data_IF_333131591492
#
_entry.id   IF_333131591492
#
_cell.length_a   1.000
_cell.length_b   1.000
_cell.length_c   1.000
_cell.angle_alpha   90.00
_cell.angle_beta   90.00
_cell.angle_gamma   90.00
#
_symmetry.space_group_name_H-M   'P 1'
#
loop_
_entity.id
_entity.type
_entity.pdbx_description
1 polymer ?
#
# COMPACT_ATOMS: atom_id res chain seq x y z
N UNK A 1 -21.39 -6.98 -60.46
CA UNK A 1 -21.93 -7.52 -59.27
C UNK A 1 -20.69 -8.95 -59.54
N UNK A 2 -19.54 -8.75 -59.02
CA UNK A 2 -17.99 -9.58 -58.70
C UNK A 2 -18.86 -10.55 -57.62
N UNK A 3 -18.28 -12.24 -58.01
CA UNK A 3 -19.10 -13.13 -56.94
C UNK A 3 -18.10 -13.13 -55.70
N UNK A 4 -19.15 -13.32 -55.03
CA UNK A 4 -18.25 -13.45 -52.89
C UNK A 4 -17.41 -14.67 -53.12
N UNK A 5 -16.68 -14.74 -53.11
CA UNK A 5 -15.55 -15.72 -52.59
C UNK A 5 -15.67 -16.01 -50.79
N UNK A 6 -16.41 -16.91 -50.42
CA UNK A 6 -16.53 -17.63 -49.00
C UNK A 6 -16.45 -18.72 -49.35
N UNK A 7 -14.93 -19.36 -48.90
CA UNK A 7 -14.74 -20.85 -48.61
C UNK A 7 -13.28 -20.74 -47.49
N UNK A 8 -13.19 -20.67 -46.20
CA UNK A 8 -12.73 -21.59 -45.67
C UNK A 8 -11.44 -22.34 -46.00
N UNK A 9 -10.47 -22.41 -45.19
CA UNK A 9 -9.15 -23.64 -44.96
C UNK A 9 -8.97 -22.66 -43.70
N UNK A 10 -9.35 -22.85 -42.67
CA UNK A 10 -8.89 -24.48 -41.37
C UNK A 10 -7.28 -24.63 -40.61
N UNK A 11 -8.28 -24.12 -39.32
CA UNK A 11 -6.93 -23.97 -38.40
C UNK A 11 -6.21 -25.57 -38.86
N UNK A 12 -4.87 -24.96 -38.53
CA UNK A 12 -3.89 -25.82 -37.78
C UNK A 12 -3.30 -24.89 -36.58
N UNK A 13 -3.33 -25.77 -35.44
CA UNK A 13 -2.75 -26.46 -34.12
C UNK A 13 -1.57 -25.93 -33.99
N UNK A 14 -2.05 -24.85 -33.01
CA UNK A 14 -1.40 -24.79 -31.78
C UNK A 14 -1.37 -25.87 -30.60
N UNK A 15 -0.32 -27.04 -31.09
CA UNK A 15 -0.03 -27.56 -30.55
C UNK A 15 1.05 -27.52 -29.05
N UNK A 16 0.25 -26.96 -27.95
CA UNK A 16 0.77 -26.56 -26.79
C UNK A 16 1.52 -27.91 -25.83
N UNK A 17 2.69 -27.61 -25.75
CA UNK A 17 3.41 -29.10 -25.23
C UNK A 17 3.27 -28.50 -23.51
N UNK A 18 2.59 -29.58 -23.25
CA UNK A 18 1.83 -29.10 -21.59
C UNK A 18 3.20 -30.31 -20.84
N UNK A 19 3.87 -29.20 -20.71
CA UNK A 19 5.22 -29.66 -19.55
C UNK A 19 4.79 -30.32 -18.53
N UNK A 20 4.01 -31.73 -18.31
CA UNK A 20 3.88 -31.77 -16.82
C UNK A 20 5.53 -32.08 -16.06
N UNK A 21 5.22 -31.30 -15.20
CA UNK A 21 6.60 -32.06 -14.29
C UNK A 21 6.24 -32.61 -13.44
N UNK A 22 6.29 -33.83 -13.26
CA UNK A 22 6.18 -35.14 -12.50
C UNK A 22 7.57 -34.81 -11.65
N UNK A 23 7.54 -34.37 -9.97
CA UNK A 23 8.14 -34.74 -9.24
C UNK A 23 7.53 -35.78 -8.19
N UNK A 24 7.94 -36.83 -8.64
CA UNK A 24 8.07 -37.98 -7.43
C UNK A 24 8.94 -38.50 -6.78
N UNK A 25 9.95 -38.27 -6.25
CA UNK A 25 11.06 -39.01 -5.11
C UNK A 25 10.54 -38.12 -3.89
N UNK A 26 10.00 -38.52 -2.75
CA UNK A 26 9.72 -39.17 -1.40
C UNK A 26 11.07 -39.62 -1.19
N UNK A 27 11.41 -39.02 0.42
CA UNK A 27 12.24 -39.55 1.49
C UNK A 27 14.02 -39.05 0.68
N UNK A 28 14.32 -37.57 1.83
CA UNK A 28 15.17 -37.91 2.84
C UNK A 28 14.99 -37.29 3.79
N UNK A 29 14.75 -37.70 5.24
CA UNK A 29 14.15 -37.44 6.45
C UNK A 29 15.20 -35.76 6.84
N UNK A 30 13.91 -34.94 7.17
CA UNK A 30 13.96 -33.93 7.91
C UNK A 30 13.94 -34.00 9.29
N UNK A 31 14.46 -34.57 10.24
CA UNK A 31 14.35 -34.51 11.41
C UNK A 31 14.05 -33.18 11.88
N UNK A 32 12.88 -33.04 12.29
CA UNK A 32 12.11 -31.59 12.78
C UNK A 32 12.83 -31.25 14.01
N UNK A 33 13.76 -30.33 14.34
CA UNK A 33 14.09 -29.91 15.66
C UNK A 33 12.84 -29.01 15.77
N UNK A 34 12.19 -29.59 17.16
CA UNK A 34 11.16 -28.89 17.29
C UNK A 34 12.03 -27.08 18.59
N UNK A 35 11.40 -27.12 17.79
CA UNK A 35 12.24 -25.36 18.79
C UNK A 35 10.59 -24.13 18.16
N UNK A 36 10.13 -23.61 19.09
CA UNK A 36 9.25 -23.13 19.14
C UNK A 36 10.10 -21.82 18.70
N UNK A 37 10.23 -21.58 17.50
CA UNK A 37 10.40 -20.36 16.62
C UNK A 37 8.75 -19.64 16.31
N UNK A 38 8.47 -18.96 16.60
CA UNK A 38 7.13 -17.98 16.61
C UNK A 38 7.93 -17.09 16.06
N UNK A 39 7.70 -17.14 14.44
CA UNK A 39 7.94 -16.10 13.50
C UNK A 39 7.65 -14.85 13.73
N UNK A 40 7.74 -14.39 14.51
CA UNK A 40 7.61 -12.56 14.80
C UNK A 40 8.02 -11.80 13.42
N UNK A 41 7.29 -11.86 12.15
CA UNK A 41 7.43 -11.51 11.01
C UNK A 41 7.09 -9.77 12.13
N UNK A 42 8.40 -8.92 12.16
CA UNK A 42 8.17 -7.72 12.70
C UNK A 42 8.01 -7.29 11.45
N UNK A 43 5.91 -7.05 11.30
CA UNK A 43 5.15 -6.16 10.34
C UNK A 43 6.37 -4.49 9.93
N UNK A 44 6.56 -4.98 8.34
CA UNK A 44 7.27 -3.15 8.32
C UNK A 44 6.00 -2.29 8.17
N UNK A 45 6.28 -1.47 9.62
CA UNK A 45 5.17 -0.11 9.43
C UNK A 45 5.07 0.08 8.66
N UNK A 46 3.89 0.22 8.21
CA UNK A 46 3.17 0.75 7.07
C UNK A 46 3.66 2.03 6.99
N UNK A 47 3.69 3.08 5.80
CA UNK A 47 4.64 4.63 5.91
C UNK A 47 3.37 5.34 6.63
N UNK A 48 3.75 5.06 7.98
CA UNK A 48 3.25 6.18 8.98
C UNK A 48 3.52 7.13 8.31
N UNK A 49 2.24 8.11 8.55
CA UNK A 49 1.98 9.51 7.90
C UNK A 49 3.29 10.55 8.22
N UNK A 50 4.40 10.78 7.66
CA UNK A 50 5.61 11.39 7.67
C UNK A 50 5.54 12.27 8.74
N UNK A 51 4.62 13.18 8.83
CA UNK A 51 4.58 14.79 9.73
C UNK A 51 4.02 14.07 11.02
N UNK A 52 3.02 13.13 11.37
CA UNK A 52 2.99 12.35 12.79
C UNK A 52 3.84 12.33 13.33
N UNK A 53 4.63 11.33 12.98
CA UNK A 53 5.94 11.27 13.55
C UNK A 53 6.74 12.36 14.28
N UNK A 54 6.37 13.37 13.67
CA UNK A 54 7.26 14.79 14.37
C UNK A 54 6.17 15.65 15.01
N UNK A 55 4.71 15.74 14.85
CA UNK A 55 4.32 15.92 15.42
C UNK A 55 4.28 15.23 17.16
N UNK A 56 4.35 13.67 17.10
CA UNK A 56 4.43 13.06 17.96
C UNK A 56 6.25 13.34 18.85
N UNK A 57 6.77 14.28 18.13
CA UNK A 57 8.17 14.42 19.03
C UNK A 57 8.14 15.85 19.63
N UNK A 58 7.03 16.63 19.32
CA UNK A 58 6.88 17.70 20.09
C UNK A 58 6.59 17.64 21.73
N UNK A 59 6.59 18.62 22.22
CA UNK A 59 6.66 18.54 24.12
C UNK A 59 5.09 19.23 23.66
N UNK A 60 4.00 18.26 23.38
CA UNK A 60 2.87 18.53 23.61
C UNK A 60 2.31 18.59 25.23
N UNK A 61 1.31 19.35 25.55
CA UNK A 61 0.68 19.24 26.68
C UNK A 61 -0.37 17.79 27.28
N UNK A 62 -0.96 16.96 27.92
CA UNK A 62 -1.94 16.42 28.00
C UNK A 62 -3.32 16.75 27.14
N UNK A 63 -3.14 17.74 27.34
CA UNK A 63 -5.19 18.39 26.51
C UNK A 63 -4.82 18.56 24.99
N UNK A 64 -3.36 18.93 24.87
CA UNK A 64 -2.92 18.67 23.30
C UNK A 64 -3.43 17.16 22.86
N UNK A 65 -2.41 16.19 23.53
CA UNK A 65 -2.38 15.14 23.26
C UNK A 65 -3.67 14.41 22.83
N UNK A 66 -4.57 14.68 24.15
CA UNK A 66 -6.45 14.67 24.03
C UNK A 66 -6.70 14.86 23.08
N UNK A 67 -6.48 16.47 22.26
CA UNK A 67 -7.10 16.68 21.27
C UNK A 67 -6.37 16.10 19.56
N UNK A 68 -5.27 15.65 19.38
CA UNK A 68 -4.90 15.25 18.59
C UNK A 68 -5.33 13.58 18.59
N UNK A 69 -5.48 12.98 19.64
CA UNK A 69 -6.42 11.64 19.30
C UNK A 69 -7.61 11.62 19.06
N UNK A 70 -8.29 12.88 19.22
CA UNK A 70 -9.47 12.78 19.03
C UNK A 70 -9.29 13.45 17.83
N UNK A 71 -8.86 13.91 17.10
CA UNK A 71 -8.91 14.10 15.65
C UNK A 71 -8.24 13.14 14.95
N UNK A 72 -7.54 12.30 15.27
CA UNK A 72 -7.34 11.09 14.40
C UNK A 72 -8.24 9.96 14.27
N UNK A 73 -9.52 10.11 15.63
CA UNK A 73 -10.22 9.13 15.86
C UNK A 73 -11.29 9.87 14.73
N UNK A 74 -11.88 10.94 14.81
CA UNK A 74 -12.77 11.73 14.16
C UNK A 74 -12.94 12.28 12.44
N UNK A 75 -11.25 11.82 11.99
CA UNK A 75 -11.16 12.18 11.07
C UNK A 75 -10.98 11.12 10.05
N UNK A 76 -12.15 10.38 9.24
CA UNK A 76 -11.51 9.00 8.59
C UNK A 76 -11.77 9.44 7.20
N UNK A 77 -10.96 8.86 6.15
CA UNK A 77 -10.58 9.47 4.62
C UNK A 77 -12.11 7.95 4.34
N UNK A 78 -12.87 8.87 3.19
CA UNK A 78 -13.27 8.12 2.01
C UNK A 78 -13.10 7.47 1.45
N UNK A 79 -13.46 6.26 1.82
CA UNK A 79 -12.81 4.99 0.50
C UNK A 79 -13.63 4.20 0.19
N UNK A 80 -13.84 4.46 -1.16
CA UNK A 80 -14.62 3.07 -1.87
C UNK A 80 -14.23 1.83 -1.87
N UNK A 81 -14.89 0.60 -1.93
CA UNK A 81 -14.51 -0.50 -2.19
C UNK A 81 -14.08 -0.89 -3.12
N UNK A 82 -13.06 -1.89 -3.68
CA UNK A 82 -12.68 -2.34 -4.63
C UNK A 82 -13.54 -3.26 -5.38
N UNK A 83 -14.46 -3.76 -4.65
CA UNK A 83 -15.49 -5.14 -4.50
C UNK A 83 -16.52 -4.41 -6.07
N UNK A 84 -16.73 -3.05 -5.77
CA UNK A 84 -17.62 -2.71 -7.17
C UNK A 84 -16.92 -2.57 -8.50
N UNK A 85 -15.77 -3.15 -8.39
CA UNK A 85 -15.28 -3.38 -9.95
C UNK A 85 -15.46 -5.03 -10.41
N UNK A 86 -15.83 -5.88 -9.24
CA UNK A 86 -15.84 -7.21 -9.50
C UNK A 86 -17.69 -7.35 -9.67
N UNK A 87 -18.05 -7.69 -10.49
CA UNK A 87 -19.41 -7.43 -10.80
C UNK A 87 -19.85 -8.59 -11.50
N UNK A 88 -20.73 -9.34 -11.26
CA UNK A 88 -20.84 -10.55 -11.99
C UNK A 88 -19.94 -11.70 -12.71
N UNK A 89 -18.84 -11.48 -11.70
CA UNK A 89 -17.44 -12.32 -12.31
C UNK A 89 -16.82 -11.80 -13.36
N UNK A 90 -17.06 -9.95 -13.84
CA UNK A 90 -16.41 -9.40 -14.38
C UNK A 90 -15.80 -8.18 -13.53
N UNK A 91 -14.83 -8.08 -14.16
CA UNK A 91 -13.64 -6.59 -14.11
C UNK A 91 -14.35 -5.59 -14.40
N UNK A 92 -14.40 -4.89 -13.90
CA UNK A 92 -14.99 -3.19 -14.83
C UNK A 92 -13.46 -2.63 -14.43
N UNK A 93 -12.31 -2.08 -15.38
CA UNK A 93 -11.26 -1.76 -15.51
C UNK A 93 -11.26 -0.15 -15.36
N UNK A 94 -12.51 0.63 -15.60
CA UNK A 94 -12.40 2.17 -15.60
C UNK A 94 -12.77 1.87 -13.99
N UNK A 95 -13.84 1.31 -13.83
CA UNK A 95 -14.45 1.54 -12.22
C UNK A 95 -13.01 1.34 -11.21
N UNK A 96 -11.99 0.26 -11.65
CA UNK A 96 -10.75 0.36 -10.76
C UNK A 96 -10.16 1.37 -10.86
N UNK A 97 -10.04 1.91 -11.71
CA UNK A 97 -9.37 3.20 -12.03
C UNK A 97 -9.67 3.86 -11.27
N UNK A 98 -11.15 4.38 -11.62
CA UNK A 98 -11.96 5.56 -10.66
C UNK A 98 -11.16 5.36 -8.82
N UNK A 99 -11.63 4.25 -8.63
CA UNK A 99 -11.55 3.79 -7.18
C UNK A 99 -9.96 3.88 -6.27
N UNK A 100 -9.13 3.65 -7.69
CA UNK A 100 -7.71 3.91 -7.07
C UNK A 100 -6.85 5.24 -7.28
N UNK A 101 -7.72 6.52 -8.36
CA UNK A 101 -7.48 7.39 -8.10
C UNK A 101 -7.68 8.55 -7.50
N UNK A 102 -9.31 8.19 -7.00
CA UNK A 102 -10.68 8.73 -6.01
C UNK A 102 -9.69 8.26 -4.77
N UNK A 103 -9.05 7.26 -4.13
CA UNK A 103 -8.41 7.29 -2.81
C UNK A 103 -7.45 7.68 -2.63
N UNK A 104 -6.46 7.51 -3.62
CA UNK A 104 -5.05 8.48 -3.98
C UNK A 104 -5.41 10.18 -3.53
N UNK A 105 -6.79 10.91 -4.52
CA UNK A 105 -7.12 11.84 -3.63
C UNK A 105 -7.75 11.94 -2.15
N UNK A 106 -8.71 10.83 -2.02
CA UNK A 106 -9.39 11.32 -0.42
C UNK A 106 -7.90 10.93 0.41
N UNK A 107 -6.78 10.11 0.49
CA UNK A 107 -5.92 10.15 1.40
C UNK A 107 -5.13 11.69 1.09
N UNK A 108 -4.93 12.14 0.04
CA UNK A 108 -4.03 12.96 0.45
C UNK A 108 -5.05 14.60 0.90
N UNK A 109 -6.35 14.40 0.59
CA UNK A 109 -7.55 15.55 1.44
C UNK A 109 -7.26 15.25 2.87
N UNK A 110 -7.27 14.17 3.19
CA UNK A 110 -7.55 13.64 4.84
C UNK A 110 -6.52 13.89 5.54
N UNK A 111 -5.07 13.60 4.90
CA UNK A 111 -3.74 13.73 5.58
C UNK A 111 -3.62 15.46 5.22
N UNK A 112 -4.09 16.25 4.34
CA UNK A 112 -3.86 17.42 4.49
C UNK A 112 -4.90 18.23 5.91
N UNK A 113 -6.10 17.96 6.19
CA UNK A 113 -7.11 18.27 7.03
C UNK A 113 -6.33 17.56 8.44
N UNK A 114 -6.02 16.62 8.88
CA UNK A 114 -5.13 16.48 9.70
C UNK A 114 -4.38 17.29 10.20
N UNK A 115 -3.11 17.75 9.53
CA UNK A 115 -2.09 18.47 9.78
C UNK A 115 -2.87 19.64 10.00
N UNK A 116 -3.86 20.13 9.55
CA UNK A 116 -4.43 21.67 9.65
C UNK A 116 -4.85 21.66 10.65
N UNK A 117 -5.60 20.69 11.15
CA UNK A 117 -6.67 20.47 12.39
C UNK A 117 -5.34 20.44 13.64
N UNK A 118 -4.53 19.49 13.54
CA UNK A 118 -3.53 19.94 14.83
C UNK A 118 -2.40 20.95 14.70
N UNK A 119 -2.24 21.35 13.49
CA UNK A 119 -1.39 22.65 13.58
C UNK A 119 -2.01 23.86 14.64
N UNK A 120 -3.46 24.05 13.82
CA UNK A 120 -4.38 25.26 14.84
C UNK A 120 -3.76 24.46 16.28
N UNK A 121 -3.94 23.70 16.85
CA UNK A 121 -4.08 23.68 18.47
C UNK A 121 -2.36 23.54 18.67
N UNK A 122 -1.24 23.64 17.90
CA UNK A 122 -0.12 24.02 18.39
C UNK A 122 0.58 25.27 18.87
N UNK A 123 1.26 25.94 19.76
CA UNK A 123 1.40 26.69 20.05
C UNK A 123 2.44 27.46 19.17
N UNK A 124 2.91 28.88 19.01
CA UNK A 124 3.84 29.20 17.80
C UNK A 124 5.14 28.74 18.01
N UNK A 125 5.44 28.23 18.79
CA UNK A 125 6.99 28.09 19.54
C UNK A 125 6.78 26.32 19.31
N UNK A 126 6.07 25.33 19.39
CA UNK A 126 5.56 24.31 18.55
C UNK A 126 5.64 24.45 17.00
N UNK A 127 5.37 24.63 16.69
CA UNK A 127 4.95 25.45 15.25
C UNK A 127 5.95 25.74 14.46
N UNK A 128 6.88 26.56 15.45
CA UNK A 128 8.41 27.07 14.70
C UNK A 128 9.62 25.83 14.45
N UNK A 129 9.17 24.78 16.04
CA UNK A 129 9.91 23.63 16.15
C UNK A 129 9.49 22.19 15.10
N UNK A 130 8.10 22.32 15.09
CA UNK A 130 7.67 21.53 13.95
C UNK A 130 8.43 21.67 12.30
N UNK A 131 8.69 23.37 12.13
CA UNK A 131 9.16 23.57 10.98
C UNK A 131 10.60 23.02 10.69
N UNK A 132 11.20 23.05 11.73
CA UNK A 132 13.07 23.13 11.65
C UNK A 132 13.24 21.51 12.20
N UNK A 133 12.09 20.60 12.38
CA UNK A 133 12.21 19.76 11.95
C UNK A 133 12.09 19.11 10.35
N UNK A 134 10.99 19.56 9.99
CA UNK A 134 10.53 19.35 8.96
C UNK A 134 11.60 20.10 7.77
N UNK A 135 12.24 20.71 7.85
CA UNK A 135 13.41 21.80 7.00
C UNK A 135 14.67 20.68 7.26
N UNK A 136 15.31 20.44 8.21
CA UNK A 136 16.14 19.60 8.56
C UNK A 136 15.58 17.61 7.27
N UNK A 137 16.19 17.91 7.22
CA UNK A 137 16.47 16.51 6.15
C UNK A 137 15.75 15.19 6.23
N UNK A 138 16.09 15.21 7.87
CA UNK A 138 14.85 14.10 7.76
C UNK A 138 13.47 13.89 7.51
N UNK A 139 12.67 14.69 7.08
CA UNK A 139 11.72 14.52 6.04
C UNK A 139 11.70 13.74 5.03
N UNK A 140 12.57 13.37 4.69
CA UNK A 140 13.15 12.44 3.68
C UNK A 140 12.24 10.78 3.90
N UNK A 141 11.27 11.16 3.15
CA UNK A 141 10.58 9.95 3.38
C UNK A 141 11.40 8.73 2.78
N UNK A 142 11.58 7.57 3.68
CA UNK A 142 12.81 6.79 3.22
C UNK A 142 12.27 5.81 2.10
N UNK A 143 11.00 6.55 1.34
CA UNK A 143 10.47 5.58 -0.29
C UNK A 143 11.26 5.17 -1.22
N UNK A 144 13.06 5.36 -0.72
CA UNK A 144 14.38 4.93 -1.40
C UNK A 144 14.27 3.06 -1.10
N UNK A 145 13.49 2.23 -1.39
CA UNK A 145 13.95 1.01 -1.49
C UNK A 145 15.85 1.32 -1.89
N UNK A 146 16.40 1.09 -0.71
CA UNK A 146 17.91 0.47 -0.60
C UNK A 146 17.95 -0.39 -1.64
N UNK A 147 18.25 0.16 -2.60
CA UNK A 147 18.64 -1.45 -3.81
C UNK A 147 19.27 -2.40 -3.24
N UNK A 148 19.21 -3.57 -2.83
CA UNK A 148 19.68 -4.45 -2.52
C UNK A 148 19.78 -5.31 -3.58
N UNK A 149 21.45 -5.46 -3.49
CA UNK A 149 22.57 -6.07 -4.50
C UNK A 149 21.42 -7.67 -5.24
N UNK A 150 20.71 -8.19 -4.19
CA UNK A 150 20.74 -9.11 -4.03
C UNK A 150 19.03 -9.92 -3.99
N UNK A 151 18.26 -8.49 -3.97
CA UNK A 151 16.73 -8.58 -4.22
C UNK A 151 16.13 -9.25 -5.25
N UNK A 152 16.05 -10.49 -5.67
CA UNK A 152 15.31 -10.78 -6.92
C UNK A 152 13.83 -10.48 -6.37
N UNK A 153 12.60 -9.25 -6.58
CA UNK A 153 11.65 -9.17 -6.52
C UNK A 153 10.73 -9.95 -5.97
N UNK A 154 10.27 -10.41 -4.85
CA UNK A 154 9.37 -11.19 -4.49
C UNK A 154 8.27 -10.42 -4.75
N UNK A 155 7.05 -10.97 -5.26
CA UNK A 155 5.68 -10.49 -5.35
C UNK A 155 4.95 -10.97 -4.43
#
# INVERSE_FOLDING_TARGET
MKRVLVTVVLLSSLVSTFLFAVDMKKEHSCKAKKENSSCHMKSKKSPHFSIMRYIHKLELSDEQVSKVKNIMRNTKPKIDSYAKAFENGKFDKTVYIDISMNKYKNMVEYRATLIEKIYAILTNEQKNELKKMLDSNSFEDKRGMKYDKYSNGGR
#
